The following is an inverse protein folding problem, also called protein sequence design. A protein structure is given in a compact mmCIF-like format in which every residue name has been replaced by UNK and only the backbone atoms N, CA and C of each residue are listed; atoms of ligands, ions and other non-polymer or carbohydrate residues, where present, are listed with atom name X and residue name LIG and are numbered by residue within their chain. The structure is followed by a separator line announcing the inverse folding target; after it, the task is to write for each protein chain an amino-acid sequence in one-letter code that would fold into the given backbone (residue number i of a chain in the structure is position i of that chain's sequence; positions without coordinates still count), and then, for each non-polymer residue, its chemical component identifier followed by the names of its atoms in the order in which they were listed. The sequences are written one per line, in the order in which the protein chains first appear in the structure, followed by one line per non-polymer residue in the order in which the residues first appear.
data_IF_745450791865
#
_entry.id   IF_745450791865
#
_cell.length_a   1.000
_cell.length_b   1.000
_cell.length_c   1.000
_cell.angle_alpha   90.00
_cell.angle_beta   90.00
_cell.angle_gamma   90.00
#
_symmetry.space_group_name_H-M   'P 1'
#
loop_
_entity.id
_entity.type
_entity.pdbx_description
1 polymer ?
#
# COMPACT_ATOMS: atom_id res chain seq x y z
N UNK A 1 -19.30 1.51 -2.69
CA UNK A 1 -19.29 0.51 -3.71
C UNK A 1 -20.43 1.74 -4.64
N UNK A 2 -21.40 1.95 -4.32
CA UNK A 2 -22.74 1.95 -4.92
C UNK A 2 -22.47 3.45 -6.03
N UNK A 3 -21.33 4.30 -5.94
CA UNK A 3 -20.55 5.44 -5.98
C UNK A 3 -19.70 5.34 -7.10
N UNK A 4 -19.72 4.61 -7.87
CA UNK A 4 -18.22 4.39 -8.71
C UNK A 4 -18.64 5.05 -9.78
N UNK A 5 -17.21 5.95 -9.97
CA UNK A 5 -16.93 6.97 -10.90
C UNK A 5 -16.74 6.53 -11.98
N UNK A 6 -16.18 5.25 -12.32
CA UNK A 6 -16.05 4.63 -13.64
C UNK A 6 -14.65 5.54 -14.66
N UNK A 7 -13.91 6.18 -13.77
CA UNK A 7 -12.80 6.73 -14.33
C UNK A 7 -11.27 5.62 -14.27
N UNK A 8 -11.01 6.78 -15.28
CA UNK A 8 -9.28 5.67 -16.15
C UNK A 8 -8.43 6.85 -16.28
N UNK A 9 -7.45 7.11 -15.08
CA UNK A 9 -6.30 8.08 -15.05
C UNK A 9 -5.21 7.41 -15.69
N UNK A 10 -4.17 8.57 -16.16
CA UNK A 10 -2.60 8.49 -16.69
C UNK A 10 -2.14 9.70 -16.72
N UNK A 11 -0.86 9.54 -15.89
CA UNK A 11 0.17 10.82 -15.28
C UNK A 11 1.79 10.42 -15.83
N UNK A 12 1.71 11.19 -16.30
CA UNK A 12 3.41 11.64 -16.87
C UNK A 12 4.21 12.48 -15.68
N UNK A 13 5.42 12.43 -16.02
CA UNK A 13 5.97 13.19 -14.80
C UNK A 13 7.67 12.64 -14.64
N UNK A 14 7.94 13.54 -13.76
CA UNK A 14 9.85 13.88 -13.56
C UNK A 14 10.01 12.73 -13.24
N UNK A 15 11.23 11.85 -13.59
CA UNK A 15 11.79 11.13 -13.35
C UNK A 15 11.43 9.99 -14.04
N UNK A 16 10.61 10.31 -15.30
CA UNK A 16 10.40 9.30 -16.39
C UNK A 16 8.67 8.59 -15.79
N UNK A 17 8.29 9.43 -14.52
CA UNK A 17 7.19 8.77 -14.28
C UNK A 17 5.84 8.11 -15.48
N UNK A 18 5.59 7.35 -15.08
CA UNK A 18 4.24 6.66 -16.27
C UNK A 18 3.30 6.11 -14.93
N UNK A 19 1.94 6.25 -14.84
CA UNK A 19 1.34 6.11 -14.51
C UNK A 19 -0.08 5.37 -14.89
N UNK A 20 -0.73 4.22 -14.70
CA UNK A 20 -2.08 4.25 -15.52
C UNK A 20 -3.12 4.32 -13.90
N UNK A 21 -4.24 4.25 -13.76
CA UNK A 21 -4.80 3.93 -12.92
C UNK A 21 -6.33 4.12 -13.40
N UNK A 22 -6.97 3.25 -12.96
CA UNK A 22 -8.78 2.77 -12.87
C UNK A 22 -9.33 2.74 -12.02
N UNK A 23 -10.68 3.09 -11.81
CA UNK A 23 -11.01 2.49 -10.51
C UNK A 23 -12.96 2.65 -11.38
N UNK A 24 -13.65 1.29 -11.64
CA UNK A 24 -14.49 0.79 -12.43
C UNK A 24 -15.32 0.26 -11.35
N UNK A 25 -17.32 0.33 -11.64
CA UNK A 25 -17.91 -0.25 -10.96
C UNK A 25 -18.92 -0.10 -11.40
N UNK A 26 -19.77 -0.87 -10.78
CA UNK A 26 -21.75 -0.95 -11.22
C UNK A 26 -22.17 -1.92 -10.52
N UNK A 27 -23.39 -2.21 -11.70
CA UNK A 27 -24.33 -3.04 -10.52
C UNK A 27 -24.29 -4.31 -11.93
N UNK A 28 -24.04 -5.17 -11.04
CA UNK A 28 -24.11 -6.98 -11.76
C UNK A 28 -25.57 -7.60 -12.39
N UNK A 29 -26.94 -6.96 -11.58
CA UNK A 29 -27.85 -6.80 -11.87
C UNK A 29 -28.68 -6.02 -11.96
N UNK A 30 -30.53 -6.33 -12.14
CA UNK A 30 -30.88 -4.93 -12.96
C UNK A 30 -31.64 -4.36 -11.72
N UNK A 31 -31.77 -5.03 -10.48
CA UNK A 31 -32.22 -4.12 -9.15
C UNK A 31 -30.95 -3.67 -8.73
N UNK A 32 -29.60 -3.80 -8.83
CA UNK A 32 -28.70 -3.40 -7.92
C UNK A 32 -28.45 -3.91 -6.78
N UNK A 33 -29.12 -4.89 -6.84
CA UNK A 33 -28.65 -6.21 -5.44
C UNK A 33 -27.34 -6.59 -5.45
N UNK A 34 -26.35 -6.63 -6.61
CA UNK A 34 -25.38 -6.91 -6.93
C UNK A 34 -24.43 -5.51 -7.44
N UNK A 35 -23.39 -5.61 -6.86
CA UNK A 35 -22.39 -4.66 -7.00
C UNK A 35 -20.97 -4.48 -7.20
N UNK A 36 -20.17 -4.49 -8.23
CA UNK A 36 -18.98 -4.59 -8.21
C UNK A 36 -18.00 -3.05 -8.03
N UNK A 37 -16.77 -3.50 -7.89
CA UNK A 37 -16.05 -2.24 -7.85
C UNK A 37 -14.38 -3.13 -7.84
N UNK A 38 -13.78 -2.20 -8.86
CA UNK A 38 -12.50 -2.81 -9.19
C UNK A 38 -10.99 -1.51 -9.20
N UNK A 39 -10.82 -1.49 -8.44
CA UNK A 39 -9.28 -0.29 -8.43
C UNK A 39 -8.54 -1.19 -8.57
N UNK A 40 -7.59 -0.49 -9.72
CA UNK A 40 -6.66 -0.83 -10.74
C UNK A 40 -5.40 0.64 -10.65
N UNK A 41 -4.06 -0.28 -10.23
CA UNK A 41 -3.02 0.90 -10.40
C UNK A 41 -1.88 -0.32 -10.62
N UNK A 42 -0.80 1.04 -12.09
CA UNK A 42 0.55 0.23 -12.18
C UNK A 42 0.97 1.74 -12.72
N UNK A 43 2.29 1.67 -11.47
CA UNK A 43 3.40 2.97 -11.98
C UNK A 43 4.99 2.29 -11.97
N UNK A 44 5.58 2.88 -13.19
CA UNK A 44 6.97 2.74 -13.23
C UNK A 44 7.33 4.43 -12.87
N UNK A 45 8.66 4.60 -12.24
CA UNK A 45 9.13 5.47 -12.09
C UNK A 45 10.46 5.29 -11.41
N UNK A 46 11.16 5.96 -12.12
CA UNK A 46 12.46 7.02 -11.26
C UNK A 46 12.63 7.47 -9.88
N UNK A 47 13.40 7.81 -9.42
CA UNK A 47 13.22 8.83 -7.82
C UNK A 47 14.14 10.03 -8.35
N UNK A 48 14.84 10.98 -7.69
CA UNK A 48 15.37 11.75 -7.34
C UNK A 48 16.29 11.73 -6.94
N UNK A 49 16.95 10.07 -6.52
CA UNK A 49 18.23 9.40 -6.43
C UNK A 49 18.56 9.06 -8.00
N UNK A 50 20.06 9.08 -8.51
CA UNK A 50 20.55 8.36 -9.26
C UNK A 50 20.10 7.08 -9.27
N UNK A 51 19.91 6.09 -10.36
CA UNK A 51 19.95 4.80 -10.77
C UNK A 51 19.19 4.20 -9.62
N UNK A 52 17.92 4.71 -8.96
CA UNK A 52 16.91 4.08 -8.36
C UNK A 52 15.06 4.08 -9.03
N UNK A 53 14.79 2.56 -8.95
CA UNK A 53 13.71 2.67 -9.75
C UNK A 53 12.41 2.00 -8.82
N UNK A 54 11.44 2.70 -9.00
CA UNK A 54 10.41 2.18 -8.55
C UNK A 54 9.20 1.69 -9.10
N UNK A 55 8.32 0.56 -8.94
CA UNK A 55 7.62 -0.10 -9.97
C UNK A 55 6.41 -0.22 -8.79
N UNK A 56 5.35 -0.14 -9.06
CA UNK A 56 3.96 -0.79 -8.78
C UNK A 56 3.08 -1.53 -9.51
N UNK A 57 2.01 -2.03 -8.73
CA UNK A 57 1.06 -2.60 -9.20
C UNK A 57 0.06 -3.12 -8.38
N UNK A 58 -1.23 -2.23 -8.38
CA UNK A 58 -2.14 -2.60 -7.63
C UNK A 58 -3.29 -3.34 -8.32
N UNK A 59 -4.12 -4.31 -7.56
CA UNK A 59 -5.42 -4.49 -8.04
C UNK A 59 -6.29 -4.71 -6.88
N UNK A 60 -7.43 -4.16 -6.60
CA UNK A 60 -8.54 -4.49 -5.28
C UNK A 60 -9.83 -4.52 -5.59
N UNK A 61 -10.23 -5.89 -6.03
CA UNK A 61 -11.34 -5.82 -6.79
C UNK A 61 -12.76 -6.05 -4.88
N UNK A 62 -13.71 -5.61 -5.23
CA UNK A 62 -14.84 -5.41 -4.27
C UNK A 62 -16.15 -5.94 -4.97
N UNK A 63 -17.34 -6.76 -4.10
CA UNK A 63 -18.44 -6.85 -4.53
C UNK A 63 -19.09 -7.02 -3.11
N UNK A 64 -20.38 -6.32 -3.42
CA UNK A 64 -21.74 -6.35 -2.45
C UNK A 64 -22.87 -6.57 -2.66
N UNK A 65 -23.42 -7.43 -2.12
CA UNK A 65 -24.55 -8.42 -2.23
C UNK A 65 -25.46 -7.87 -1.11
N UNK A 66 -26.70 -6.92 -1.74
CA UNK A 66 -26.97 -6.88 -0.63
C UNK A 66 -28.67 -7.95 -0.88
N UNK A 67 -29.06 -9.07 0.07
CA UNK A 67 -29.77 -10.00 0.16
C UNK A 67 -30.88 -9.40 0.50
N UNK A 68 -31.05 -8.20 1.09
CA UNK A 68 -32.54 -7.64 1.62
C UNK A 68 -32.37 -6.26 1.68
N UNK A 69 -33.29 -5.29 2.19
CA UNK A 69 -33.22 -4.25 2.76
C UNK A 69 -32.01 -4.09 3.68
N UNK A 70 -32.06 -5.10 4.92
CA UNK A 70 -31.34 -5.23 5.92
C UNK A 70 -30.52 -5.71 6.21
N UNK A 71 -29.82 -6.04 5.10
CA UNK A 71 -28.90 -7.53 5.63
C UNK A 71 -27.82 -7.49 3.82
N UNK A 72 -26.37 -6.76 4.39
CA UNK A 72 -25.35 -6.57 3.08
C UNK A 72 -24.07 -7.51 3.26
N UNK A 73 -23.50 -7.87 2.52
CA UNK A 73 -22.49 -8.47 2.45
C UNK A 73 -21.32 -7.89 1.16
N UNK A 74 -20.23 -7.16 1.74
CA UNK A 74 -19.00 -6.88 0.73
C UNK A 74 -18.20 -7.88 0.76
N UNK A 75 -17.52 -8.59 -0.13
CA UNK A 75 -16.13 -8.67 -0.46
C UNK A 75 -15.37 -8.38 -0.80
N UNK A 76 -14.29 -8.40 -0.09
CA UNK A 76 -12.88 -7.26 -0.85
C UNK A 76 -11.42 -7.78 -0.85
N UNK A 77 -11.02 -7.87 -1.83
CA UNK A 77 -9.76 -8.83 -1.99
C UNK A 77 -8.60 -7.35 -2.01
N UNK A 78 -7.45 -7.18 -2.41
CA UNK A 78 -6.26 -6.94 -2.62
C UNK A 78 -4.90 -7.46 -2.88
N UNK A 79 -4.47 -7.04 -3.83
CA UNK A 79 -3.36 -7.71 -4.51
C UNK A 79 -2.44 -6.58 -4.80
N UNK A 80 -0.82 -6.54 -3.87
CA UNK A 80 -0.01 -5.23 -4.26
C UNK A 80 1.31 -5.86 -4.76
N UNK A 81 2.00 -5.05 -5.61
CA UNK A 81 3.12 -5.65 -6.03
C UNK A 81 4.30 -3.89 -5.68
N UNK A 82 5.19 -4.35 -5.08
CA UNK A 82 6.15 -3.33 -5.65
C UNK A 82 7.33 -3.53 -5.34
N UNK A 83 8.36 -2.91 -6.62
CA UNK A 83 9.73 -3.62 -6.62
C UNK A 83 10.10 -2.00 -6.42
N UNK A 84 11.43 -1.80 -5.82
CA UNK A 84 12.28 -0.99 -5.98
C UNK A 84 13.66 -1.25 -5.76
N UNK A 85 14.82 -0.04 -5.94
CA UNK A 85 15.94 -0.15 -5.64
C UNK A 85 15.30 0.48 -3.56
N UNK A 86 16.06 0.01 -3.03
CA UNK A 86 16.55 0.89 -1.83
C UNK A 86 16.58 2.32 -1.65
N UNK A 87 15.62 3.10 -0.89
CA UNK A 87 16.44 4.39 -1.16
C UNK A 87 16.34 4.99 -0.20
N UNK A 88 17.21 4.13 1.11
CA UNK A 88 17.91 4.63 2.22
C UNK A 88 19.71 4.82 1.50
N UNK A 89 19.44 6.18 1.27
CA UNK A 89 21.07 6.44 0.68
C UNK A 89 21.81 7.49 2.04
N UNK A 90 22.49 7.13 2.63
CA UNK A 90 23.50 7.69 3.44
C UNK A 90 24.62 8.27 3.34
N UNK A 91 24.41 9.31 2.73
CA UNK A 91 25.75 9.87 2.58
C UNK A 91 26.73 10.75 3.08
N UNK A 92 27.76 10.85 3.61
CA UNK A 92 28.88 11.04 4.76
C UNK A 92 28.66 12.61 4.55
N UNK A 93 28.84 12.79 5.79
CA UNK A 93 28.94 14.41 6.07
C UNK A 93 29.75 15.23 5.56
N UNK A 94 31.19 14.43 5.32
CA UNK A 94 32.01 14.88 4.59
C UNK A 94 31.94 14.60 3.58
N UNK A 95 31.70 16.26 2.76
CA UNK A 95 31.72 16.12 1.32
C UNK A 95 30.25 16.93 0.83
N UNK A 96 29.39 16.09 1.83
CA UNK A 96 27.83 17.29 1.59
C UNK A 96 27.60 18.17 2.52
N UNK A 97 27.56 17.93 3.64
CA UNK A 97 27.56 19.02 4.75
C UNK A 97 28.83 19.86 5.22
N UNK A 98 29.89 19.24 5.62
CA UNK A 98 31.57 19.67 6.03
C UNK A 98 32.16 19.56 4.15
N UNK A 99 32.75 20.37 4.80
CA UNK A 99 34.12 20.52 2.97
C UNK A 99 34.71 19.18 3.21
N UNK A 100 35.10 18.88 2.02
CA UNK A 100 35.66 18.15 1.92
C UNK A 100 36.88 18.14 0.88
N UNK A 101 38.60 18.65 0.94
CA UNK A 101 39.33 18.51 -0.06
C UNK A 101 39.28 17.66 -1.65
N UNK A 102 38.86 16.53 -1.38
CA UNK A 102 38.46 16.24 -2.61
C UNK A 102 37.30 16.25 -3.25
N UNK A 103 36.03 17.21 -2.71
CA UNK A 103 34.81 17.74 -3.52
C UNK A 103 33.90 17.70 -3.06
N UNK A 104 32.63 17.64 -3.58
CA UNK A 104 31.34 17.83 -3.34
C UNK A 104 30.49 16.18 -3.98
N UNK A 105 30.01 16.00 -2.96
CA UNK A 105 29.24 14.67 -2.82
C UNK A 105 27.74 15.55 -3.49
N UNK A 106 26.97 15.03 -4.32
CA UNK A 106 25.75 15.66 -5.17
C UNK A 106 24.83 14.97 -4.13
N UNK A 107 23.39 15.58 -4.04
CA UNK A 107 22.55 14.65 -3.42
C UNK A 107 22.06 13.54 -3.44
N UNK A 108 21.92 13.93 -5.03
CA UNK A 108 21.48 12.56 -5.45
C UNK A 108 22.34 11.57 -5.95
N UNK A 109 23.53 11.30 -5.59
CA UNK A 109 24.44 10.35 -5.97
C UNK A 109 23.95 8.95 -5.47
N UNK A 110 23.93 7.92 -5.80
CA UNK A 110 23.62 6.78 -5.61
C UNK A 110 24.74 6.23 -5.13
N UNK A 111 24.88 5.46 -3.48
CA UNK A 111 25.79 5.10 -3.45
C UNK A 111 25.61 3.42 -2.91
N UNK A 112 24.27 2.64 -3.33
CA UNK A 112 24.40 1.26 -3.56
C UNK A 112 25.07 1.24 -4.57
N UNK A 113 24.69 -0.33 -4.72
CA UNK A 113 24.85 -0.95 -6.31
C UNK A 113 23.58 -1.80 -6.68
N UNK A 114 23.25 -0.95 -7.72
CA UNK A 114 22.35 -1.62 -8.27
C UNK A 114 21.87 -3.20 -8.92
N UNK A 115 22.99 -3.76 -9.29
CA UNK A 115 23.12 -5.05 -9.27
C UNK A 115 22.75 -6.24 -8.15
N UNK A 116 23.07 -5.63 -6.60
CA UNK A 116 22.49 -6.50 -5.57
C UNK A 116 21.36 -5.92 -5.18
N UNK A 117 21.28 -4.33 -4.98
CA UNK A 117 20.03 -4.14 -4.34
C UNK A 117 18.58 -4.01 -4.73
N UNK A 118 17.51 -4.54 -3.66
CA UNK A 118 16.81 -4.60 -4.18
C UNK A 118 15.65 -4.48 -2.59
N UNK A 119 14.06 -4.22 -3.17
CA UNK A 119 13.20 -4.23 -2.59
C UNK A 119 11.79 -4.42 -2.99
N UNK A 120 11.56 -5.61 -2.22
CA UNK A 120 10.34 -6.32 -3.04
C UNK A 120 9.41 -6.07 -2.05
N UNK A 121 8.28 -6.19 -1.99
CA UNK A 121 6.76 -6.17 -1.24
C UNK A 121 5.80 -6.80 -2.46
N UNK A 122 5.46 -8.06 -1.43
CA UNK A 122 3.73 -8.45 -2.20
C UNK A 122 2.93 -8.74 -1.29
N UNK A 123 2.16 -7.77 -1.19
CA UNK A 123 0.82 -7.74 -0.20
C UNK A 123 -0.60 -8.38 -0.93
N UNK A 124 -1.23 -9.65 -0.38
CA UNK A 124 -2.61 -10.08 -0.89
C UNK A 124 -3.28 -9.74 0.77
N UNK A 125 -4.58 -9.40 0.47
CA UNK A 125 -5.77 -9.22 1.54
C UNK A 125 -6.78 -9.78 1.23
N UNK A 126 -7.65 -10.70 1.42
CA UNK A 126 -8.93 -11.01 1.48
C UNK A 126 -9.62 -10.81 3.09
N UNK A 127 -10.90 -10.37 2.61
CA UNK A 127 -11.84 -10.00 3.43
C UNK A 127 -13.14 -9.99 3.42
N UNK A 128 -14.10 -9.68 4.53
CA UNK A 128 -15.73 -9.24 4.06
C UNK A 128 -16.06 -8.35 5.21
N UNK A 129 -17.14 -7.47 5.20
CA UNK A 129 -18.40 -7.13 5.97
C UNK A 129 -19.46 -7.00 5.39
N UNK A 130 -19.34 -7.51 6.65
CA UNK A 130 -21.34 -8.13 6.81
C UNK A 130 -22.08 -7.20 7.34
N UNK A 131 -23.13 -6.40 7.00
CA UNK A 131 -23.83 -5.28 7.58
C UNK A 131 -25.11 -6.10 8.05
N UNK A 132 -26.30 -6.11 9.14
CA UNK A 132 -27.34 -6.70 8.96
C UNK A 132 -28.50 -5.89 10.52
N UNK A 133 -29.47 -5.21 9.86
CA UNK A 133 -30.45 -4.80 10.91
C UNK A 133 -31.05 -5.69 11.09
N UNK A 134 -31.28 -5.67 12.42
CA UNK A 134 -31.75 -6.47 13.66
C UNK A 134 -33.09 -6.20 14.09
N UNK A 135 -33.28 -4.72 13.91
CA UNK A 135 -34.89 -4.20 14.12
C UNK A 135 -34.40 -2.99 14.34
N UNK A 136 -35.34 -2.06 14.47
CA UNK A 136 -35.40 -0.31 14.51
C UNK A 136 -33.73 -0.44 15.44
N UNK A 137 -33.89 -0.63 16.42
CA UNK A 137 -32.53 -0.54 17.43
C UNK A 137 -31.24 -1.28 17.37
N UNK A 138 -31.15 -1.88 16.64
CA UNK A 138 -30.31 -2.72 16.70
C UNK A 138 -29.49 -2.88 15.04
N UNK A 139 -28.18 -2.48 14.99
CA UNK A 139 -27.57 -3.46 13.69
C UNK A 139 -26.75 -3.88 14.24
N UNK A 140 -25.86 -4.81 13.42
CA UNK A 140 -25.00 -5.80 13.62
C UNK A 140 -23.89 -5.51 11.95
N UNK A 141 -22.99 -4.94 13.00
CA UNK A 141 -21.61 -5.33 11.42
C UNK A 141 -20.46 -5.88 12.15
N UNK A 142 -20.28 -6.58 11.21
CA UNK A 142 -18.65 -7.73 11.55
C UNK A 142 -18.05 -7.60 9.85
N UNK A 143 -16.52 -7.46 10.25
CA UNK A 143 -15.98 -6.80 9.67
C UNK A 143 -13.97 -8.13 9.74
N UNK A 144 -14.20 -8.91 8.84
CA UNK A 144 -12.88 -9.96 9.10
C UNK A 144 -12.12 -9.55 8.20
N UNK A 145 -10.51 -9.35 8.12
CA UNK A 145 -9.83 -9.61 6.83
C UNK A 145 -8.13 -10.27 7.43
N UNK A 146 -7.85 -11.17 6.36
CA UNK A 146 -6.64 -11.63 6.37
C UNK A 146 -5.77 -10.95 5.73
N UNK A 147 -4.44 -11.00 5.54
CA UNK A 147 -3.65 -10.19 5.25
C UNK A 147 -2.37 -11.19 4.87
N UNK A 148 -1.40 -11.30 3.98
CA UNK A 148 -0.09 -12.17 4.17
C UNK A 148 0.35 -11.14 2.92
N UNK A 149 2.19 -10.53 4.02
CA UNK A 149 2.86 -10.04 3.16
C UNK A 149 4.17 -10.79 3.47
N UNK A 150 4.94 -10.81 2.06
CA UNK A 150 6.10 -10.91 1.66
C UNK A 150 7.27 -10.09 1.51
N UNK A 151 8.29 -9.70 2.37
CA UNK A 151 9.28 -9.07 1.64
C UNK A 151 10.82 -9.54 2.12
N UNK A 152 11.51 -8.52 0.60
CA UNK A 152 13.06 -9.01 0.17
C UNK A 152 12.85 -7.38 0.80
N UNK A 153 14.62 -7.64 0.99
CA UNK A 153 15.33 -6.49 1.48
C UNK A 153 16.65 -6.20 1.14
N UNK A 154 17.25 -6.06 0.63
CA UNK A 154 19.15 -6.03 -0.06
C UNK A 154 19.48 -4.84 -0.29
N UNK A 155 20.22 -4.34 1.20
CA UNK A 155 21.04 -3.13 0.36
C UNK A 155 21.95 -3.24 0.93
N UNK A 156 23.40 -1.90 0.63
CA UNK A 156 24.58 -1.57 1.32
C UNK A 156 24.39 -0.77 1.99
N UNK A 157 24.94 -1.00 3.13
CA UNK A 157 25.24 0.61 3.68
C UNK A 157 27.08 0.87 4.14
N UNK A 158 27.25 1.88 3.77
CA UNK A 158 28.60 2.21 3.62
C UNK A 158 29.03 3.13 4.69
N UNK A 159 30.36 3.08 5.03
CA UNK A 159 31.20 3.70 6.37
C UNK A 159 32.65 4.43 5.27
N UNK A 160 32.62 5.59 5.98
CA UNK A 160 34.20 6.14 5.72
C UNK A 160 35.17 6.07 6.48
N UNK A 161 36.14 5.81 6.37
CA UNK A 161 37.19 5.53 7.29
C UNK A 161 38.30 6.89 6.96
N UNK A 162 38.45 7.32 5.62
CA UNK A 162 39.56 8.56 5.97
C UNK A 162 39.18 9.60 5.26
N UNK A 163 37.89 9.45 4.41
CA UNK A 163 37.16 9.94 3.00
C UNK A 163 37.71 9.81 2.14
N UNK A 164 38.52 8.62 1.63
CA UNK A 164 38.64 8.28 0.39
C UNK A 164 38.22 6.72 0.12
N UNK A 165 38.17 6.05 1.77
CA UNK A 165 37.61 4.69 1.27
C UNK A 165 36.38 4.54 1.65
N UNK A 166 35.73 3.65 0.99
CA UNK A 166 34.04 3.47 1.72
C UNK A 166 34.43 1.85 1.85
N UNK A 167 34.42 1.58 3.11
CA UNK A 167 33.86 -0.08 3.16
C UNK A 167 32.50 -0.25 3.39
N UNK A 168 31.56 -1.22 2.73
CA UNK A 168 30.39 -1.31 2.43
C UNK A 168 30.30 -2.86 3.08
N UNK A 169 29.02 -2.64 4.05
CA UNK A 169 28.52 -3.36 4.67
C UNK A 169 27.25 -3.68 3.76
N UNK A 170 26.97 -5.17 3.73
CA UNK A 170 25.86 -6.15 3.12
C UNK A 170 24.68 -6.30 4.28
N UNK A 171 23.76 -5.94 3.48
CA UNK A 171 22.00 -6.39 4.34
C UNK A 171 21.31 -6.74 3.58
N UNK A 172 20.73 -8.45 4.31
CA UNK A 172 19.76 -8.75 3.52
C UNK A 172 18.59 -9.24 4.34
N UNK A 173 17.30 -8.65 3.98
CA UNK A 173 16.12 -9.56 4.79
C UNK A 173 15.67 -10.09 4.10
N UNK A 174 14.86 -10.79 4.34
CA UNK A 174 13.25 -11.63 4.13
C UNK A 174 12.97 -11.89 5.02
N UNK A 175 11.17 -11.29 4.83
CA UNK A 175 9.98 -11.47 5.61
C UNK A 175 8.73 -12.53 5.66
N UNK A 176 8.16 -12.87 5.67
CA UNK A 176 6.81 -13.46 5.88
C UNK A 176 6.07 -12.89 6.95
N UNK A 177 4.54 -12.53 6.69
CA UNK A 177 3.49 -12.41 7.76
C UNK A 177 2.60 -12.47 7.88
N UNK A 178 1.46 -12.40 8.20
CA UNK A 178 0.05 -12.78 8.13
C UNK A 178 -0.60 -11.91 9.52
N UNK A 179 -1.64 -11.49 9.36
CA UNK A 179 -2.44 -10.81 9.76
C UNK A 179 -3.84 -10.69 9.98
N UNK A 180 -4.66 -11.34 11.15
CA UNK A 180 -6.03 -11.49 11.18
C UNK A 180 -6.48 -10.45 12.07
N UNK A 181 -7.51 -9.55 10.98
CA UNK A 181 -8.30 -8.29 11.43
C UNK A 181 -9.68 -8.35 11.60
N UNK A 182 -10.30 -8.71 12.53
CA UNK A 182 -11.86 -9.14 13.18
C UNK A 182 -12.40 -7.96 14.60
N UNK A 183 -13.33 -7.56 14.15
CA UNK A 183 -14.07 -6.13 14.66
C UNK A 183 -15.42 -6.02 14.45
N UNK A 184 -16.16 -6.61 15.39
CA UNK A 184 -17.90 -6.46 15.58
C UNK A 184 -17.68 -5.25 16.28
N UNK A 185 -19.19 -4.69 15.71
CA UNK A 185 -19.62 -3.50 16.32
C UNK A 185 -21.62 -3.57 16.38
N UNK A 186 -21.76 -3.34 17.48
CA UNK A 186 -23.40 -2.95 17.69
C UNK A 186 -23.55 -2.00 18.43
N UNK A 187 -24.44 -1.66 17.12
CA UNK A 187 -25.04 -0.09 17.33
C UNK A 187 -26.59 -0.30 17.99
N UNK A 188 -26.77 0.11 19.26
CA UNK A 188 -28.54 0.40 19.54
C UNK A 188 -28.96 1.31 20.69
N UNK A 189 -29.38 2.41 20.30
CA UNK A 189 -29.78 2.98 21.24
C UNK A 189 -30.45 2.38 22.84
N UNK A 190 -29.17 2.65 23.77
CA UNK A 190 -29.67 1.89 24.91
C UNK A 190 -30.35 2.94 25.85
N UNK A 191 -31.79 3.03 25.65
CA UNK A 191 -32.52 3.70 27.06
C UNK A 191 -32.59 2.45 28.22
N UNK A 192 -31.54 2.95 29.00
CA UNK A 192 -31.33 1.92 29.86
C UNK A 192 -31.25 3.03 31.00
N UNK A 193 -33.06 3.33 31.69
CA UNK A 193 -33.15 3.68 32.93
C UNK A 193 -32.72 4.68 32.92
N UNK A 194 -33.44 6.29 32.59
CA UNK A 194 -33.34 7.53 33.36
C UNK A 194 -32.18 7.93 33.72
N UNK A 195 -31.13 7.73 33.55
CA UNK A 195 -30.11 8.60 34.25
C UNK A 195 -29.18 9.46 33.10
N UNK A 196 -29.22 10.91 32.85
CA UNK A 196 -28.88 11.31 32.38
C UNK A 196 -27.27 11.51 32.69
N UNK A 197 -26.53 11.19 31.33
CA UNK A 197 -24.95 11.98 31.67
C UNK A 197 -25.02 13.26 31.45
#
# INVERSE_FOLDING_TARGET
IADARNEVGMQFGSFGRKQINADVGGKLDEEGNLLYRVVALSRDTGTQVDDVDAARILLAPSMTINFNEDTSLTLLASMQKDRSDPQLQFLPSSGTIEHNPNGKIDTDTAVGDPSYETFERDQYTLGYELNHRLNDNWDFQQNLRYGQLNTTNQYLNFSTSDGQIFDRTVFQFSGFGWVLFHLDRHSGEQNFLGLPL
#
